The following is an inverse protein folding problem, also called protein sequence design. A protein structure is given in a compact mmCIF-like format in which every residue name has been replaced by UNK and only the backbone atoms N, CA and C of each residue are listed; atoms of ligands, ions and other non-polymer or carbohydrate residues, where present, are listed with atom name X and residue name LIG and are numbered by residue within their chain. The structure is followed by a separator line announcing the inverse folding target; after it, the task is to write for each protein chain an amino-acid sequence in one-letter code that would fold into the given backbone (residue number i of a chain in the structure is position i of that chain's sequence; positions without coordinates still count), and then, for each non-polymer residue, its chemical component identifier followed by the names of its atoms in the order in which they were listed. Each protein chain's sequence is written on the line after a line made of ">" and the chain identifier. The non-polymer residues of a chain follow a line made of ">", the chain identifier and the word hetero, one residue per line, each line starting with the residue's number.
data_IF_228580482776
#
_entry.id   IF_228580482776
#
_cell.length_a   1.000
_cell.length_b   1.000
_cell.length_c   1.000
_cell.angle_alpha   90.00
_cell.angle_beta   90.00
_cell.angle_gamma   90.00
#
_symmetry.space_group_name_H-M   'P 1'
#
loop_
_entity.id
_entity.type
_entity.pdbx_description
1 polymer ?
#
# COMPACT_ATOMS: atom_id res chain seq x y z
N UNK A 1 20.62 -4.09 -21.32
CA UNK A 1 20.16 -4.74 -19.27
C UNK A 1 19.37 -6.05 -20.27
N UNK A 2 20.14 -6.92 -19.07
CA UNK A 2 19.27 -8.28 -18.82
C UNK A 2 18.26 -7.78 -18.04
N UNK A 3 16.92 -8.45 -18.30
CA UNK A 3 15.71 -8.01 -17.34
C UNK A 3 16.19 -8.42 -16.11
N UNK A 4 16.12 -7.84 -15.20
CA UNK A 4 16.59 -8.62 -13.54
C UNK A 4 15.39 -9.42 -13.56
N UNK A 5 15.54 -10.75 -13.57
CA UNK A 5 15.09 -11.91 -13.58
C UNK A 5 15.10 -11.90 -12.06
N UNK A 6 13.43 -12.04 -11.51
CA UNK A 6 13.33 -12.83 -10.58
C UNK A 6 13.72 -14.12 -10.81
N UNK A 7 14.46 -14.76 -10.16
CA UNK A 7 14.78 -16.08 -9.96
C UNK A 7 14.29 -16.97 -10.23
N UNK A 8 13.94 -17.70 -11.06
CA UNK A 8 13.12 -18.99 -10.89
C UNK A 8 12.68 -19.58 -10.02
N UNK A 9 13.01 -19.23 -8.76
CA UNK A 9 12.48 -19.62 -7.64
C UNK A 9 11.48 -18.84 -6.81
N UNK A 10 11.29 -17.43 -7.37
CA UNK A 10 9.63 -16.67 -7.04
C UNK A 10 8.94 -17.33 -7.38
N UNK A 11 8.96 -17.19 -9.17
CA UNK A 11 7.70 -18.11 -10.02
C UNK A 11 7.05 -19.77 -9.94
N UNK A 12 7.86 -20.49 -8.74
CA UNK A 12 8.18 -21.43 -8.07
C UNK A 12 6.67 -21.03 -6.99
N UNK A 13 6.39 -20.06 -6.44
CA UNK A 13 5.80 -19.99 -5.03
C UNK A 13 4.29 -19.62 -5.46
N UNK A 14 4.01 -18.29 -6.92
CA UNK A 14 2.72 -18.22 -6.67
C UNK A 14 2.95 -18.05 -8.95
N UNK A 15 1.76 -19.21 -9.14
CA UNK A 15 1.33 -19.25 -10.82
C UNK A 15 0.39 -18.53 -11.03
N UNK A 16 -0.14 -17.86 -10.28
CA UNK A 16 -1.66 -17.55 -10.82
C UNK A 16 -1.91 -16.04 -10.28
N UNK A 17 -2.30 -14.99 -10.84
CA UNK A 17 -2.50 -13.69 -10.99
C UNK A 17 -3.03 -13.44 -9.19
N UNK A 18 -2.43 -12.43 -8.43
CA UNK A 18 -2.98 -12.08 -6.84
C UNK A 18 -4.32 -11.71 -7.15
N UNK A 19 -5.11 -10.96 -8.19
CA UNK A 19 -6.59 -11.05 -8.47
C UNK A 19 -6.53 -11.41 -9.55
N UNK A 20 -6.15 -13.10 -9.65
CA UNK A 20 -6.77 -13.43 -11.16
C UNK A 20 -8.34 -13.98 -10.53
N UNK A 21 -9.43 -13.81 -11.75
CA UNK A 21 -10.60 -14.18 -11.84
C UNK A 21 -10.44 -15.48 -11.73
N UNK A 22 -11.07 -16.24 -10.11
CA UNK A 22 -11.51 -17.03 -10.00
C UNK A 22 -13.07 -16.58 -10.25
N UNK A 23 -13.73 -16.87 -10.82
CA UNK A 23 -15.17 -17.42 -10.65
C UNK A 23 -15.16 -17.50 -9.38
N UNK A 24 -15.95 -16.85 -8.78
CA UNK A 24 -16.22 -17.26 -7.43
C UNK A 24 -17.58 -18.27 -7.04
N UNK A 25 -16.90 -19.51 -7.10
CA UNK A 25 -18.51 -20.00 -6.43
C UNK A 25 -19.13 -19.19 -5.21
N UNK A 26 -20.00 -18.12 -5.33
CA UNK A 26 -20.06 -17.27 -4.65
C UNK A 26 -21.17 -17.84 -3.82
N UNK A 27 -20.44 -17.70 -2.62
CA UNK A 27 -21.27 -17.95 -1.46
C UNK A 27 -21.78 -17.22 -0.51
N UNK A 28 -22.17 -16.04 -1.10
CA UNK A 28 -21.91 -14.54 -0.73
C UNK A 28 -23.61 -14.72 0.54
N UNK A 29 -23.48 -14.35 1.74
CA UNK A 29 -24.44 -14.38 2.82
C UNK A 29 -24.94 -15.80 3.48
N UNK A 30 -23.97 -16.61 3.49
CA UNK A 30 -23.48 -17.47 4.82
C UNK A 30 -22.91 -16.72 5.80
N UNK A 31 -23.98 -16.25 6.73
CA UNK A 31 -23.61 -15.82 7.87
C UNK A 31 -22.91 -16.79 8.77
N UNK A 32 -21.68 -16.32 9.65
CA UNK A 32 -20.84 -17.06 10.76
C UNK A 32 -20.18 -16.23 11.09
N UNK A 33 -18.92 -15.83 11.87
CA UNK A 33 -18.04 -15.44 12.85
C UNK A 33 -16.97 -16.02 12.01
N UNK A 34 -15.60 -14.98 12.42
CA UNK A 34 -13.97 -15.16 12.28
C UNK A 34 -13.30 -14.82 13.71
N UNK A 35 -11.96 -14.78 13.91
CA UNK A 35 -11.66 -14.40 14.57
C UNK A 35 -10.65 -13.39 14.14
N UNK A 36 -10.09 -12.68 15.43
CA UNK A 36 -9.16 -11.32 14.80
C UNK A 36 -7.55 -11.81 14.95
N UNK A 37 -6.90 -11.68 14.64
CA UNK A 37 -5.50 -12.00 14.47
C UNK A 37 -4.89 -10.48 14.68
N UNK A 38 -4.61 -9.59 15.49
CA UNK A 38 -3.95 -8.74 16.27
C UNK A 38 -2.18 -8.71 16.00
N UNK A 39 -1.76 -8.02 15.12
CA UNK A 39 -0.57 -8.15 14.78
C UNK A 39 0.10 -6.70 15.47
N UNK A 40 1.46 -6.57 15.93
CA UNK A 40 2.32 -5.24 16.58
C UNK A 40 3.85 -5.56 15.89
N UNK A 41 4.43 -4.56 16.12
CA UNK A 41 6.12 -4.59 16.23
C UNK A 41 6.08 -4.76 17.51
N UNK A 42 7.48 -5.77 17.62
CA UNK A 42 7.82 -5.96 18.78
C UNK A 42 8.93 -5.48 19.58
N UNK A 43 9.60 -4.52 18.40
CA UNK A 43 10.43 -3.36 19.16
C UNK A 43 9.85 -2.44 19.56
N UNK A 44 10.53 -1.35 20.07
CA UNK A 44 9.90 0.13 20.25
C UNK A 44 10.63 1.17 19.74
N UNK A 45 11.31 1.05 18.41
CA UNK A 45 11.72 2.02 17.18
C UNK A 45 10.97 1.60 15.94
N UNK A 46 11.59 2.70 15.09
CA UNK A 46 11.06 1.99 13.38
C UNK A 46 12.51 1.31 12.84
N UNK A 47 13.34 1.36 14.10
CA UNK A 47 14.83 0.13 13.59
C UNK A 47 14.43 -1.03 13.38
N UNK A 48 13.35 -1.71 14.12
CA UNK A 48 13.05 -2.98 14.09
C UNK A 48 12.00 -3.46 13.84
N UNK A 49 11.77 -3.60 12.67
CA UNK A 49 10.52 -4.21 11.35
C UNK A 49 9.90 -5.50 12.28
N UNK A 50 10.21 -6.32 12.88
CA UNK A 50 9.82 -7.45 13.66
C UNK A 50 8.28 -7.46 14.19
N UNK A 51 7.74 -8.17 13.59
CA UNK A 51 6.22 -8.54 14.44
C UNK A 51 6.05 -9.79 14.93
N UNK A 52 5.37 -9.58 16.01
CA UNK A 52 4.31 -10.26 16.82
C UNK A 52 3.12 -10.54 16.38
N UNK A 53 2.09 -11.58 16.90
CA UNK A 53 0.87 -11.45 16.74
C UNK A 53 0.32 -12.43 17.91
N UNK A 54 -0.97 -11.64 18.32
CA UNK A 54 -2.19 -12.18 19.10
C UNK A 54 -3.53 -12.43 18.82
N UNK A 55 -3.87 -13.61 19.36
CA UNK A 55 -5.29 -13.40 18.87
C UNK A 55 -6.50 -12.74 20.03
N UNK A 56 -7.31 -12.16 19.53
CA UNK A 56 -7.84 -10.75 20.36
C UNK A 56 -8.86 -11.57 21.79
N UNK A 57 -8.78 -10.95 22.36
CA UNK A 57 -9.78 -11.71 23.50
C UNK A 57 -10.15 -10.71 24.26
N UNK A 58 -11.56 -10.89 24.70
CA UNK A 58 -12.48 -10.37 25.38
C UNK A 58 -12.56 -10.43 27.06
N UNK A 59 -12.79 -9.06 27.71
CA UNK A 59 -12.85 -8.95 29.05
C UNK A 59 -12.59 -10.55 30.18
N UNK A 60 -13.17 -11.24 29.45
CA UNK A 60 -13.14 -12.86 30.60
C UNK A 60 -11.98 -13.67 29.96
N UNK A 61 -11.02 -13.28 29.24
CA UNK A 61 -10.27 -13.88 28.51
C UNK A 61 -10.24 -14.76 27.34
N UNK A 62 -11.81 -15.26 26.71
CA UNK A 62 -12.35 -16.30 26.30
C UNK A 62 -11.90 -15.22 24.32
N UNK A 63 -11.67 -15.76 23.23
CA UNK A 63 -11.38 -15.23 21.83
C UNK A 63 -12.49 -14.56 21.57
N UNK A 64 -11.84 -13.27 21.26
CA UNK A 64 -12.73 -12.13 20.30
C UNK A 64 -13.55 -12.46 18.84
N UNK A 65 -14.53 -13.18 18.61
CA UNK A 65 -14.89 -13.13 17.37
C UNK A 65 -16.04 -12.21 16.81
N UNK A 66 -15.78 -11.88 15.37
CA UNK A 66 -16.57 -10.96 14.33
C UNK A 66 -17.56 -11.87 13.56
N UNK A 67 -19.12 -11.61 13.60
CA UNK A 67 -20.06 -11.84 12.67
C UNK A 67 -19.46 -11.29 11.45
N UNK A 68 -20.18 -12.01 10.58
CA UNK A 68 -20.39 -11.75 9.19
C UNK A 68 -19.75 -12.66 8.01
N UNK A 69 -19.58 -12.66 7.19
CA UNK A 69 -19.45 -13.33 5.97
C UNK A 69 -18.28 -13.19 4.96
N UNK A 70 -17.60 -14.64 4.50
CA UNK A 70 -16.86 -14.35 3.50
C UNK A 70 -16.81 -13.90 2.28
N UNK A 71 -16.05 -13.43 1.45
CA UNK A 71 -16.13 -12.96 -0.11
C UNK A 71 -16.71 -14.44 -0.51
N UNK A 72 -16.05 -15.18 -0.61
CA UNK A 72 -15.11 -16.43 -0.98
C UNK A 72 -15.27 -18.11 0.20
N UNK A 73 -15.60 -19.27 -0.34
CA UNK A 73 -14.85 -20.18 0.96
C UNK A 73 -13.10 -20.55 0.24
N UNK A 74 -12.90 -20.42 -0.67
CA UNK A 74 -11.99 -20.85 -0.87
C UNK A 74 -10.54 -19.78 -1.96
N UNK A 75 -11.03 -18.65 -1.38
CA UNK A 75 -10.03 -17.33 -2.22
C UNK A 75 -8.93 -16.82 -1.05
N UNK A 76 -7.17 -17.69 -1.80
CA UNK A 76 -6.26 -17.27 -0.94
C UNK A 76 -6.31 -16.18 -0.35
N UNK A 77 -6.64 -14.65 -1.18
CA UNK A 77 -6.60 -13.76 -0.80
C UNK A 77 -8.52 -13.19 -0.51
N UNK A 78 -9.02 -13.77 0.62
CA UNK A 78 -10.13 -13.15 1.19
C UNK A 78 -10.38 -12.15 1.48
N UNK A 79 -12.11 -11.30 1.90
CA UNK A 79 -11.87 -10.30 2.40
C UNK A 79 -13.05 -11.35 3.51
N UNK A 80 -13.31 -10.44 4.76
CA UNK A 80 -14.30 -10.86 5.53
C UNK A 80 -15.30 -9.37 5.56
N UNK A 81 -16.48 -9.80 5.22
CA UNK A 81 -17.62 -8.41 5.40
C UNK A 81 -18.40 -8.40 6.62
N UNK A 82 -18.44 -7.11 7.66
CA UNK A 82 -19.08 -7.27 8.88
C UNK A 82 -19.56 -5.76 8.82
N UNK A 83 -20.60 -6.08 9.92
CA UNK A 83 -21.28 -4.66 10.36
C UNK A 83 -20.10 -4.22 11.38
N UNK A 84 -19.68 -4.61 12.31
CA UNK A 84 -19.01 -4.30 13.45
C UNK A 84 -17.34 -3.61 12.68
N UNK A 85 -17.75 -2.05 13.55
CA UNK A 85 -16.76 -0.81 13.10
C UNK A 85 -15.06 -1.58 13.27
N UNK A 86 -14.08 -0.96 12.48
CA UNK A 86 -13.13 -1.36 12.21
C UNK A 86 -12.17 -0.74 13.63
N UNK A 87 -12.85 0.36 14.10
CA UNK A 87 -12.34 1.04 15.32
C UNK A 87 -12.32 0.40 16.64
N UNK A 88 -13.98 -1.12 16.22
CA UNK A 88 -14.12 -1.37 17.65
C UNK A 88 -13.16 -2.48 17.52
N UNK A 89 -13.14 -3.33 16.32
CA UNK A 89 -11.90 -3.95 16.28
C UNK A 89 -10.20 -3.88 16.45
N UNK A 90 -10.07 -2.94 15.89
CA UNK A 90 -9.04 -2.18 16.63
C UNK A 90 -8.45 -1.82 18.19
N UNK A 91 -9.83 -1.40 18.82
CA UNK A 91 -9.67 -1.41 20.01
C UNK A 91 -9.57 -2.77 20.96
N UNK A 92 -10.02 -3.55 20.04
CA UNK A 92 -9.86 -4.91 20.82
C UNK A 92 -8.48 -5.45 20.72
N UNK A 93 -7.96 -4.96 19.94
CA UNK A 93 -6.56 -5.36 19.34
C UNK A 93 -5.36 -5.09 20.51
N UNK A 94 -5.79 -3.35 20.61
CA UNK A 94 -4.87 -2.67 21.72
C UNK A 94 -5.59 -2.86 23.31
N UNK A 95 -6.40 -3.35 23.40
CA UNK A 95 -6.51 -3.79 25.00
C UNK A 95 -5.80 -4.95 25.18
N UNK A 96 -6.26 -6.32 24.23
CA UNK A 96 -5.34 -7.25 24.23
C UNK A 96 -4.36 -7.37 24.18
N UNK A 97 -3.22 -6.46 23.41
CA UNK A 97 -1.81 -6.53 22.93
C UNK A 97 -1.37 -5.72 24.20
N UNK A 98 -2.36 -4.71 24.63
CA UNK A 98 -1.79 -4.01 26.60
C UNK A 98 -0.11 -2.93 25.73
N UNK A 99 0.34 -2.84 24.87
CA UNK A 99 1.39 -2.08 24.24
C UNK A 99 1.40 -0.95 24.42
N UNK A 100 2.28 0.04 25.18
CA UNK A 100 2.11 1.13 26.08
C UNK A 100 3.13 1.97 24.71
N UNK A 101 4.04 1.45 23.91
CA UNK A 101 5.02 2.63 23.40
C UNK A 101 4.24 2.21 21.96
N UNK A 102 4.19 3.95 21.14
CA UNK A 102 3.98 4.66 20.10
C UNK A 102 4.27 3.96 18.63
N UNK A 103 5.17 3.07 18.76
CA UNK A 103 5.83 2.70 17.56
C UNK A 103 5.30 1.03 17.32
N UNK A 104 4.08 1.03 18.20
CA UNK A 104 3.47 -0.91 17.87
C UNK A 104 3.06 -0.90 16.89
N UNK A 105 2.73 0.23 16.11
CA UNK A 105 1.96 -0.36 15.06
C UNK A 105 0.80 -1.20 14.73
N UNK A 106 -0.21 -1.55 15.17
CA UNK A 106 -0.76 -2.32 15.60
C UNK A 106 -1.53 -2.04 14.49
N UNK A 107 -1.85 -3.60 13.86
CA UNK A 107 -3.12 -3.83 12.38
C UNK A 107 -3.47 -5.29 12.75
N UNK A 108 -4.92 -5.59 12.33
CA UNK A 108 -5.31 -6.98 12.50
C UNK A 108 -6.23 -7.23 11.11
N UNK A 109 -6.36 -8.57 11.62
CA UNK A 109 -6.86 -9.21 10.26
C UNK A 109 -7.69 -10.46 10.57
N UNK A 110 -8.45 -10.60 9.77
CA UNK A 110 -9.70 -11.62 9.93
C UNK A 110 -8.71 -12.94 9.68
N UNK A 111 -9.13 -14.34 10.82
CA UNK A 111 -8.29 -15.20 10.50
C UNK A 111 -8.90 -16.22 11.49
N UNK A 112 -9.32 -17.78 10.88
CA UNK A 112 -9.96 -18.98 11.22
C UNK A 112 -9.17 -19.30 12.29
N UNK A 113 -8.15 -19.82 12.12
CA UNK A 113 -6.67 -20.57 12.35
C UNK A 113 -5.04 -20.11 12.27
N UNK A 114 -4.34 -20.47 12.68
CA UNK A 114 -3.09 -19.58 13.19
C UNK A 114 -2.45 -19.97 11.53
N UNK A 115 -2.73 -20.98 10.73
CA UNK A 115 -1.87 -20.69 9.51
C UNK A 115 -2.92 -19.76 8.11
N UNK A 116 -4.12 -19.64 8.62
CA UNK A 116 -5.24 -18.29 7.79
C UNK A 116 -3.88 -17.35 6.99
N UNK A 117 -3.95 -16.95 6.03
CA UNK A 117 -3.58 -15.74 5.67
C UNK A 117 -4.07 -14.30 6.49
N UNK A 118 -3.30 -13.18 6.19
CA UNK A 118 -4.06 -11.92 6.51
C UNK A 118 -5.20 -11.34 5.81
N UNK A 119 -6.29 -11.98 6.32
CA UNK A 119 -7.52 -11.41 5.46
C UNK A 119 -7.83 -9.87 6.10
N UNK A 120 -8.52 -9.21 5.31
CA UNK A 120 -9.24 -8.22 5.01
C UNK A 120 -10.20 -7.71 5.70
N UNK A 121 -10.69 -7.37 7.26
CA UNK A 121 -12.05 -6.86 7.15
C UNK A 121 -12.73 -5.64 6.40
N UNK A 122 -14.01 -6.05 5.74
CA UNK A 122 -14.70 -5.00 5.11
C UNK A 122 -15.96 -4.46 6.11
N UNK A 123 -15.99 -3.52 6.92
CA UNK A 123 -17.17 -2.96 7.48
C UNK A 123 -17.74 -2.72 6.20
N UNK A 124 -19.17 -3.27 6.59
CA UNK A 124 -20.45 -3.09 5.47
C UNK A 124 -20.70 -1.08 5.76
N UNK A 125 -21.35 -0.87 4.97
CA UNK A 125 -21.83 0.97 4.93
C UNK A 125 -23.23 0.72 5.51
N UNK A 126 -23.84 1.63 6.52
CA UNK A 126 -25.19 1.85 7.14
C UNK A 126 -26.07 1.88 5.68
N UNK A 127 -27.00 1.50 5.57
CA UNK A 127 -28.11 2.10 4.92
C UNK A 127 -28.33 3.51 4.80
N UNK A 128 -28.64 4.30 5.61
CA UNK A 128 -28.57 5.87 6.30
C UNK A 128 -27.56 6.34 6.14
N UNK A 129 -26.95 6.69 5.23
CA UNK A 129 -25.36 7.71 5.10
C UNK A 129 -25.55 9.42 4.33
N UNK A 130 -24.32 10.03 4.74
CA UNK A 130 -24.52 11.15 5.05
C UNK A 130 -24.07 11.79 4.06
N UNK A 131 -23.14 11.16 2.76
CA UNK A 131 -22.61 11.71 1.91
C UNK A 131 -21.10 12.34 1.80
N UNK A 132 -21.00 11.95 3.03
CA UNK A 132 -19.34 11.78 3.28
C UNK A 132 -18.64 10.60 2.77
N UNK A 133 -17.37 11.08 2.60
CA UNK A 133 -16.18 10.65 2.66
C UNK A 133 -16.20 9.16 4.00
N UNK A 134 -16.45 8.10 3.70
CA UNK A 134 -16.56 6.57 5.06
C UNK A 134 -15.30 6.06 5.22
N UNK A 135 -14.30 6.08 3.88
CA UNK A 135 -13.32 4.98 3.70
C UNK A 135 -12.41 5.44 2.36
N UNK A 136 -11.23 4.80 2.76
CA UNK A 136 -10.40 4.84 1.50
C UNK A 136 -9.78 3.83 0.86
N UNK A 137 -10.11 3.91 -0.58
CA UNK A 137 -9.53 2.36 -1.18
C UNK A 137 -8.14 2.76 -1.68
N UNK A 138 -7.12 2.16 -1.84
CA UNK A 138 -5.77 2.48 -2.54
C UNK A 138 -6.07 2.10 -3.90
N UNK A 139 -5.32 2.01 -5.02
CA UNK A 139 -4.85 1.51 -5.74
C UNK A 139 -3.33 1.77 -6.13
N UNK A 140 -2.14 1.35 -6.64
CA UNK A 140 -1.08 1.00 -6.89
C UNK A 140 0.21 0.07 -6.36
N UNK A 141 1.07 0.28 -6.25
CA UNK A 141 2.19 -0.23 -6.19
C UNK A 141 3.18 -0.34 -4.94
N UNK A 142 4.25 -0.44 -4.83
CA UNK A 142 4.89 -0.74 -3.07
C UNK A 142 4.85 -0.09 -2.49
N UNK A 143 4.98 1.34 -2.79
CA UNK A 143 4.84 2.46 -1.84
C UNK A 143 3.42 2.65 -1.51
N UNK A 144 2.24 1.45 -1.59
CA UNK A 144 0.91 1.82 -0.99
C UNK A 144 0.34 0.43 -0.65
N UNK A 145 1.19 -0.59 -1.00
CA UNK A 145 0.46 -1.95 -0.62
C UNK A 145 0.79 -2.36 0.78
N UNK A 146 0.16 -3.25 1.52
CA UNK A 146 0.33 -3.17 3.14
C UNK A 146 0.55 -4.82 3.16
N UNK A 147 0.33 -5.50 2.07
CA UNK A 147 0.17 -7.14 2.73
C UNK A 147 -0.05 -7.68 1.59
N UNK A 148 -0.59 -7.60 0.31
CA UNK A 148 -1.10 -8.00 -0.40
C UNK A 148 0.23 -8.91 -1.55
N UNK A 149 0.86 -8.53 -1.94
CA UNK A 149 2.39 -9.27 -2.65
C UNK A 149 2.64 -10.17 -1.26
N UNK A 150 2.56 -9.58 0.09
CA UNK A 150 3.12 -10.51 1.12
C UNK A 150 2.27 -11.76 1.52
N UNK A 151 0.86 -11.90 1.38
CA UNK A 151 0.52 -12.82 1.45
C UNK A 151 0.74 -13.87 0.22
N UNK A 152 0.40 -13.22 -0.60
CA UNK A 152 0.72 -14.13 -2.61
C UNK A 152 2.11 -14.79 -2.30
N UNK A 153 3.10 -14.70 -1.54
CA UNK A 153 4.23 -15.20 -1.11
C UNK A 153 4.66 -15.44 0.18
N UNK A 154 3.30 -16.10 0.76
CA UNK A 154 3.91 -16.98 1.95
C UNK A 154 4.37 -16.41 2.81
N UNK A 155 3.92 -14.65 3.18
CA UNK A 155 4.66 -14.01 4.22
C UNK A 155 6.45 -14.61 4.12
N UNK A 156 6.94 -14.54 2.41
CA UNK A 156 8.45 -14.53 2.55
C UNK A 156 8.77 -13.73 1.90
N UNK A 157 7.71 -12.30 1.15
CA UNK A 157 8.18 -11.07 0.09
C UNK A 157 7.40 -10.47 0.77
N UNK A 158 7.94 -8.80 1.32
CA UNK A 158 9.20 -8.25 1.61
C UNK A 158 9.52 -9.71 2.73
N UNK A 159 11.01 -9.60 2.89
CA UNK A 159 11.13 -10.48 4.51
C UNK A 159 10.84 -9.69 5.36
N UNK A 160 10.53 -10.37 6.50
CA UNK A 160 9.51 -9.42 7.62
C UNK A 160 10.60 -9.22 8.88
N UNK A 161 11.50 -9.65 8.55
CA UNK A 161 12.90 -9.67 9.50
C UNK A 161 13.54 -8.19 9.45
N UNK A 162 13.19 -7.77 7.69
CA UNK A 162 14.01 -5.99 7.20
C UNK A 162 12.48 -5.22 6.71
N UNK A 163 11.51 -5.70 6.69
CA UNK A 163 10.56 -4.98 6.11
C UNK A 163 9.07 -5.03 7.20
N UNK A 164 8.69 -4.47 7.25
CA UNK A 164 7.49 -4.14 8.38
C UNK A 164 6.20 -4.87 8.02
N UNK A 165 6.03 -6.27 8.39
CA UNK A 165 5.04 -6.83 8.36
C UNK A 165 3.97 -6.99 6.44
N UNK A 166 4.55 -7.00 5.19
CA UNK A 166 4.74 -7.08 4.46
C UNK A 166 4.70 -5.74 3.22
N UNK A 167 5.20 -4.87 4.50
CA UNK A 167 5.12 -3.42 3.70
C UNK A 167 6.82 -3.49 3.35
N UNK A 168 7.07 -2.05 1.91
CA UNK A 168 7.86 -1.59 1.39
C UNK A 168 8.62 -1.28 2.44
N UNK A 169 8.79 -1.14 3.69
CA UNK A 169 9.05 0.12 4.54
C UNK A 169 9.35 -0.41 5.53
N UNK A 170 10.19 0.64 6.88
CA UNK A 170 9.93 -0.38 8.25
C UNK A 170 8.89 0.20 9.13
N UNK A 171 8.06 0.53 8.45
CA UNK A 171 6.64 0.77 9.11
C UNK A 171 5.33 1.04 8.24
N UNK A 172 4.46 2.01 9.12
CA UNK A 172 3.07 2.10 8.03
C UNK A 172 3.53 3.20 6.79
N UNK A 173 2.87 3.19 5.55
CA UNK A 173 2.86 3.62 4.24
C UNK A 173 1.79 5.07 4.34
N UNK A 174 2.22 5.62 3.25
CA UNK A 174 1.50 7.08 3.53
C UNK A 174 -0.32 6.72 3.40
N UNK A 175 -0.90 5.78 2.81
CA UNK A 175 -2.16 5.62 3.15
C UNK A 175 -2.52 5.21 3.99
N UNK A 176 -1.53 4.57 4.78
CA UNK A 176 -2.20 4.33 6.70
C UNK A 176 -2.03 5.54 7.44
N UNK A 177 -1.27 6.21 6.98
CA UNK A 177 -0.68 7.52 7.65
C UNK A 177 -2.12 8.94 7.64
N UNK A 178 -2.47 8.34 6.34
CA UNK A 178 -4.01 9.47 6.10
C UNK A 178 -5.06 8.90 6.46
N UNK A 179 -5.10 6.94 6.17
CA UNK A 179 -6.15 7.04 6.90
C UNK A 179 -6.50 7.07 8.60
N UNK A 180 -5.25 6.99 8.92
CA UNK A 180 -5.55 7.33 10.60
C UNK A 180 -5.49 9.17 10.76
N UNK A 181 -5.06 10.12 10.46
CA UNK A 181 -5.23 11.16 10.39
C UNK A 181 -6.45 11.62 10.03
N UNK A 182 -7.47 10.88 9.20
CA UNK A 182 -8.84 10.72 8.97
C UNK A 182 -9.83 10.11 9.57
N UNK A 183 -9.50 9.15 10.35
CA UNK A 183 -10.05 8.42 11.11
C UNK A 183 -10.74 7.54 10.38
N UNK A 184 -10.54 7.23 9.28
CA UNK A 184 -11.14 6.27 7.84
C UNK A 184 -10.52 4.70 7.82
N UNK A 185 -11.18 3.73 7.44
CA UNK A 185 -11.03 2.43 7.60
C UNK A 185 -9.88 2.69 6.23
N UNK A 186 -8.56 2.01 6.03
CA UNK A 186 -8.15 1.74 4.48
C UNK A 186 -8.57 0.41 3.91
N UNK A 187 -8.71 0.41 2.90
CA UNK A 187 -8.48 -1.08 2.23
C UNK A 187 -7.79 -0.65 0.79
N UNK A 188 -6.69 -1.67 0.53
CA UNK A 188 -5.54 -1.41 -0.51
C UNK A 188 -5.47 -2.56 -1.20
N UNK A 189 -5.74 -2.15 -2.39
CA UNK A 189 -5.99 -2.95 -3.93
C UNK A 189 -4.12 -2.92 -4.39
N UNK A 190 -3.38 -1.81 -3.55
CA UNK A 190 -2.02 -1.81 -4.19
C UNK A 190 -1.49 -3.26 -4.28
N UNK A 191 -0.10 -3.36 -4.92
CA UNK A 191 0.84 -4.83 -5.09
C UNK A 191 1.91 -3.90 -5.07
N UNK A 192 2.70 -4.68 -4.58
CA UNK A 192 4.18 -4.68 -4.37
C UNK A 192 5.11 -5.01 -5.78
N UNK A 193 5.16 -3.72 -6.87
CA UNK A 193 5.82 -4.43 -7.87
C UNK A 193 4.84 -4.15 -9.27
N UNK A 194 3.47 -4.10 -8.72
CA UNK A 194 2.76 -3.85 -9.95
C UNK A 194 2.79 -2.96 -11.23
N UNK A 195 2.41 -3.26 -11.83
CA UNK A 195 2.93 -2.06 -13.49
C UNK A 195 1.06 -2.19 -13.85
N UNK A 196 1.38 -1.56 -15.55
CA UNK A 196 0.32 -0.83 -16.14
C UNK A 196 -0.22 -2.21 -16.85
N UNK A 197 0.34 -3.54 -16.88
CA UNK A 197 -0.25 -4.68 -17.71
C UNK A 197 0.53 -5.78 -16.27
N UNK A 198 -0.32 -7.21 -16.81
CA UNK A 198 0.28 -7.79 -15.79
C UNK A 198 1.78 -8.49 -15.92
N UNK A 199 2.59 -8.19 -14.95
CA UNK A 199 3.96 -8.65 -14.78
C UNK A 199 3.98 -10.31 -14.75
N UNK A 200 5.43 -10.86 -14.81
CA UNK A 200 5.97 -12.13 -14.71
C UNK A 200 4.27 -13.20 -14.55
N UNK A 201 2.76 -12.96 -14.72
CA UNK A 201 1.85 -13.77 -14.89
C UNK A 201 1.11 -13.83 -13.59
N UNK A 202 1.66 -12.94 -12.45
CA UNK A 202 1.21 -13.02 -11.00
C UNK A 202 1.04 -11.89 -10.93
N UNK A 203 1.73 -10.29 -10.67
CA UNK A 203 1.69 -9.37 -10.45
C UNK A 203 0.40 -8.46 -11.00
N UNK A 204 -0.86 -8.50 -10.00
CA UNK A 204 -1.52 -7.91 -10.99
C UNK A 204 -1.63 -6.35 -11.30
N UNK A 205 -2.34 -6.15 -12.55
CA UNK A 205 -1.86 -4.63 -13.14
C UNK A 205 -2.56 -3.28 -12.26
N UNK A 206 -2.61 -2.49 -12.49
CA UNK A 206 -3.70 -1.54 -11.99
C UNK A 206 -4.73 -1.60 -12.66
N UNK A 207 -5.26 -2.40 -13.83
CA UNK A 207 -6.88 -2.64 -14.46
C UNK A 207 -7.06 -3.85 -13.46
N UNK A 208 -6.22 -5.01 -13.07
CA UNK A 208 -6.51 -6.20 -12.18
C UNK A 208 -6.63 -5.41 -11.30
N UNK A 209 -6.29 -4.76 -10.59
CA UNK A 209 -6.57 -3.93 -9.27
C UNK A 209 -7.73 -3.51 -8.89
N UNK A 210 -8.27 -2.39 -10.35
CA UNK A 210 -9.71 -2.17 -10.12
C UNK A 210 -10.43 -3.21 -10.45
N UNK A 211 -10.17 -4.00 -11.46
CA UNK A 211 -11.63 -5.44 -11.56
C UNK A 211 -12.27 -5.92 -10.22
N UNK A 212 -10.43 -6.17 -9.47
CA UNK A 212 -10.89 -7.19 -8.47
C UNK A 212 -11.66 -6.36 -7.42
N UNK A 213 -11.22 -5.14 -7.22
CA UNK A 213 -12.27 -4.78 -6.37
C UNK A 213 -13.53 -3.74 -6.60
N UNK A 214 -13.89 -4.45 -8.03
CA UNK A 214 -15.23 -4.16 -8.30
C UNK A 214 -16.29 -5.51 -8.17
N UNK A 215 -15.30 -6.25 -7.84
CA UNK A 215 -15.77 -7.27 -7.95
C UNK A 215 -16.22 -7.92 -6.33
N UNK A 216 -14.88 -7.37 -5.75
CA UNK A 216 -15.45 -7.68 -3.85
C UNK A 216 -16.45 -6.11 -3.51
N UNK A 217 -16.22 -5.26 -3.79
CA UNK A 217 -17.76 -4.33 -3.62
C UNK A 217 -18.90 -4.33 -3.74
N UNK A 218 -19.18 -5.56 -5.01
CA UNK A 218 -20.37 -6.26 -5.59
C UNK A 218 -21.39 -6.90 -4.75
N UNK A 219 -20.57 -7.12 -3.38
CA UNK A 219 -21.47 -8.21 -2.50
C UNK A 219 -21.38 -7.38 -1.00
N UNK A 220 -20.71 -5.91 -0.74
CA UNK A 220 -20.48 -5.14 0.06
C UNK A 220 -21.98 -4.36 0.29
N UNK A 221 -22.59 -4.38 1.49
CA UNK A 221 -24.12 -4.30 1.27
C UNK A 221 -23.81 -2.46 1.61
N UNK A 222 -24.87 -2.09 1.30
CA UNK A 222 -24.95 -0.52 1.21
C UNK A 222 -24.23 0.31 0.44
N UNK A 223 -23.10 -0.30 -0.43
CA UNK A 223 -22.24 0.34 -0.65
C UNK A 223 -22.13 1.40 -1.76
N UNK A 224 -21.36 2.86 -1.42
CA UNK A 224 -21.85 3.57 -2.22
C UNK A 224 -20.22 4.66 -2.72
N UNK A 225 -19.79 4.25 -3.99
CA UNK A 225 -18.46 4.62 -4.66
C UNK A 225 -18.49 6.57 -4.60
N UNK A 226 -19.24 7.10 -4.07
CA UNK A 226 -19.23 8.35 -3.61
C UNK A 226 -19.12 8.71 -2.38
N UNK A 227 -19.12 8.11 -1.64
CA UNK A 227 -18.18 8.04 -0.49
C UNK A 227 -16.92 7.29 -0.48
N UNK A 228 -16.14 7.13 -0.91
CA UNK A 228 -15.00 6.74 -1.09
C UNK A 228 -14.08 7.73 -1.60
N UNK A 229 -13.12 7.88 -0.68
CA UNK A 229 -12.06 8.18 -1.46
C UNK A 229 -10.97 7.33 -1.90
N UNK A 230 -10.72 7.34 -3.45
CA UNK A 230 -9.64 6.23 -4.38
C UNK A 230 -8.12 7.39 -3.85
N UNK A 231 -7.27 6.66 -3.66
CA UNK A 231 -6.13 6.90 -4.11
C UNK A 231 -5.47 6.21 -5.26
N UNK A 232 -4.34 7.03 -6.10
CA UNK A 232 -4.01 6.37 -7.06
C UNK A 232 -2.53 6.77 -7.82
N UNK A 233 -0.97 6.33 -7.32
CA UNK A 233 -0.25 6.24 -7.40
C UNK A 233 0.41 4.95 -8.17
N UNK A 234 1.16 5.33 -9.59
CA UNK A 234 1.37 4.07 -10.43
C UNK A 234 2.43 4.27 -11.16
N UNK A 235 3.12 3.80 -11.69
CA UNK A 235 4.32 4.10 -12.84
C UNK A 235 5.55 3.92 -13.04
N UNK A 236 6.14 3.75 -11.43
CA UNK A 236 7.69 3.49 -11.24
C UNK A 236 8.28 2.99 -11.21
N UNK A 237 7.42 0.85 -11.18
CA UNK A 237 7.99 -0.08 -11.65
C UNK A 237 8.04 -0.05 -13.42
N UNK A 238 6.91 0.84 -13.80
CA UNK A 238 6.99 0.51 -15.33
C UNK A 238 7.73 1.22 -16.33
N UNK A 239 8.54 2.19 -15.51
CA UNK A 239 9.87 2.68 -15.43
C UNK A 239 11.34 2.49 -15.19
N UNK A 240 11.40 1.79 -14.03
CA UNK A 240 12.28 1.60 -13.13
C UNK A 240 12.56 -0.13 -13.82
N UNK A 241 11.77 -1.28 -13.71
CA UNK A 241 11.93 -2.19 -13.76
C UNK A 241 11.35 -3.27 -15.15
N UNK A 242 10.41 -2.36 -15.82
CA UNK A 242 9.92 -3.32 -17.24
C UNK A 242 10.10 -2.56 -18.26
N UNK A 243 10.80 -1.24 -17.80
CA UNK A 243 11.46 -0.48 -19.56
C UNK A 243 9.93 0.03 -20.13
N UNK A 244 8.73 0.30 -19.61
CA UNK A 244 7.63 0.78 -20.39
C UNK A 244 7.87 2.45 -20.93
N UNK A 245 7.26 2.42 -22.03
CA UNK A 245 7.21 3.54 -22.53
C UNK A 245 6.51 4.78 -22.06
N UNK A 246 6.45 5.82 -21.57
CA UNK A 246 5.55 6.99 -21.18
C UNK A 246 3.70 6.60 -22.07
N UNK A 247 3.97 6.44 -23.35
CA UNK A 247 2.71 6.54 -23.68
C UNK A 247 2.14 5.38 -23.59
N UNK A 248 2.52 3.79 -23.05
CA UNK A 248 2.01 2.79 -22.66
C UNK A 248 1.52 3.48 -21.63
N UNK A 249 2.51 3.53 -20.21
CA UNK A 249 1.48 4.36 -18.85
C UNK A 249 0.55 5.22 -18.96
N UNK A 250 0.68 6.08 -19.95
CA UNK A 250 -0.24 6.91 -20.14
C UNK A 250 -1.34 6.77 -20.15
N UNK A 251 -1.67 5.66 -21.09
CA UNK A 251 -2.63 5.06 -21.75
C UNK A 251 -3.47 3.69 -20.53
N UNK A 252 -2.28 3.51 -19.75
CA UNK A 252 -3.09 3.08 -18.25
C UNK A 252 -3.97 3.51 -17.35
N UNK A 253 -2.73 4.43 -17.11
CA UNK A 253 -3.39 6.00 -16.34
C UNK A 253 -4.80 6.11 -16.87
N UNK A 254 -5.01 6.87 -17.94
CA UNK A 254 -6.14 7.01 -18.46
C UNK A 254 -7.34 5.87 -18.24
N UNK A 255 -6.95 4.73 -18.67
CA UNK A 255 -8.10 3.72 -18.35
C UNK A 255 -8.20 3.88 -17.23
N UNK A 256 -7.69 3.28 -16.00
CA UNK A 256 -7.48 3.12 -14.73
C UNK A 256 -8.46 4.76 -14.54
N UNK A 257 -8.41 6.07 -14.41
CA UNK A 257 -9.42 6.56 -14.45
C UNK A 257 -10.25 6.63 -15.02
N UNK A 258 -10.57 6.18 -16.22
CA UNK A 258 -11.69 6.03 -16.66
C UNK A 258 -12.89 4.75 -15.65
N UNK A 259 -12.43 3.84 -15.92
CA UNK A 259 -13.11 2.48 -14.90
C UNK A 259 -13.46 3.18 -13.82
N UNK A 260 -12.95 3.92 -13.27
CA UNK A 260 -13.10 4.16 -11.83
C UNK A 260 -14.47 5.37 -11.56
N UNK A 261 -13.98 6.14 -12.49
CA UNK A 261 -14.80 7.87 -13.07
C UNK A 261 -16.88 6.81 -13.43
N UNK A 262 -16.54 5.83 -14.76
CA UNK A 262 -17.51 5.11 -14.90
C UNK A 262 -18.19 4.31 -14.04
N UNK A 263 -17.74 4.08 -12.71
CA UNK A 263 -17.91 2.86 -11.79
C UNK A 263 -18.54 3.91 -10.53
N UNK A 264 -18.51 5.33 -10.82
CA UNK A 264 -19.00 6.10 -9.97
C UNK A 264 -17.96 6.38 -8.58
N UNK A 265 -16.89 6.11 -9.30
CA UNK A 265 -15.84 7.27 -8.41
C UNK A 265 -15.67 8.95 -8.51
N UNK A 266 -16.03 9.40 -7.42
CA UNK A 266 -16.19 10.73 -7.72
C UNK A 266 -14.84 11.17 -7.00
N UNK A 267 -14.35 10.91 -5.42
CA UNK A 267 -13.33 11.36 -4.42
C UNK A 267 -12.15 10.64 -4.87
N UNK A 268 -11.16 11.46 -5.82
CA UNK A 268 -10.06 10.65 -6.01
C UNK A 268 -8.72 11.38 -5.61
N UNK A 269 -7.79 11.24 -4.87
CA UNK A 269 -6.31 11.99 -5.09
C UNK A 269 -5.43 10.64 -5.38
N UNK A 270 -4.82 11.81 -7.07
CA UNK A 270 -3.90 11.47 -7.45
C UNK A 270 -2.38 11.88 -7.19
N UNK A 271 -1.50 10.96 -7.06
CA UNK A 271 0.34 11.68 -6.55
C UNK A 271 0.94 11.13 -8.04
N UNK A 272 1.46 12.68 -8.77
CA UNK A 272 2.68 12.51 -9.07
C UNK A 272 3.81 11.62 -8.43
N UNK A 273 4.36 11.41 -9.77
CA UNK A 273 5.47 10.30 -9.41
C UNK A 273 6.68 11.39 -8.88
N UNK A 274 7.62 10.48 -7.67
CA UNK A 274 8.62 11.31 -7.09
C UNK A 274 10.05 11.02 -8.28
N UNK A 275 10.97 11.50 -8.37
CA UNK A 275 12.30 11.07 -8.71
C UNK A 275 13.21 10.01 -8.60
N UNK A 276 12.61 9.12 -9.14
CA UNK A 276 13.01 7.40 -8.23
C UNK A 276 14.54 7.35 -8.81
N UNK A 277 15.08 8.79 -9.63
CA UNK A 277 16.80 8.61 -10.29
C UNK A 277 17.43 8.59 -8.72
N UNK A 278 17.26 9.39 -7.62
CA UNK A 278 17.85 9.96 -6.35
C UNK A 278 17.96 8.40 -6.11
N UNK A 279 17.12 7.61 -5.80
CA UNK A 279 17.43 6.69 -4.74
C UNK A 279 18.50 5.88 -4.72
N UNK A 280 19.33 5.04 -3.77
CA UNK A 280 20.76 4.54 -3.92
C UNK A 280 20.91 3.57 -4.78
N UNK A 281 19.65 2.90 -5.40
CA UNK A 281 19.78 2.04 -6.56
C UNK A 281 20.65 2.33 -7.61
N UNK A 282 20.07 3.80 -7.70
CA UNK A 282 20.73 4.70 -9.18
C UNK A 282 22.21 4.45 -8.86
N UNK A 283 23.16 4.30 -7.83
CA UNK A 283 24.11 4.35 -7.56
C UNK A 283 24.68 3.01 -8.21
N UNK A 284 24.30 1.78 -8.38
CA UNK A 284 24.99 0.60 -9.22
C UNK A 284 23.88 0.71 -10.94
N UNK A 285 23.79 1.70 -11.40
CA UNK A 285 23.16 1.98 -12.64
C UNK A 285 24.07 3.22 -13.65
N UNK A 286 24.11 3.16 -14.46
CA UNK A 286 24.92 3.95 -15.43
C UNK A 286 23.79 5.62 -15.27
N UNK A 287 24.45 6.40 -15.21
CA UNK A 287 24.38 8.19 -15.49
C UNK A 287 23.17 8.16 -16.53
N UNK A 288 23.11 7.07 -17.86
CA UNK A 288 22.67 7.39 -19.00
C UNK A 288 21.38 6.97 -18.54
N UNK A 289 21.17 5.73 -17.81
CA UNK A 289 19.56 5.12 -17.40
C UNK A 289 19.22 5.81 -16.08
N UNK A 290 19.82 6.46 -15.11
CA UNK A 290 19.29 7.45 -14.38
C UNK A 290 18.72 8.72 -14.73
N UNK A 291 19.40 9.15 -16.05
CA UNK A 291 18.73 10.24 -17.02
C UNK A 291 17.96 9.87 -17.76
N UNK A 292 17.45 9.03 -17.92
CA UNK A 292 16.48 8.22 -18.76
C UNK A 292 14.60 8.08 -18.11
N UNK A 293 15.63 7.10 -16.29
CA UNK A 293 14.36 7.05 -15.60
C UNK A 293 13.71 8.59 -15.60
N UNK A 294 14.65 9.25 -15.02
CA UNK A 294 13.90 10.63 -14.75
C UNK A 294 13.49 11.89 -15.61
N UNK A 295 13.75 11.26 -16.69
CA UNK A 295 13.03 12.07 -18.23
C UNK A 295 11.64 11.14 -18.53
N UNK A 296 11.49 10.23 -18.42
CA UNK A 296 10.09 9.45 -18.31
C UNK A 296 9.38 9.80 -16.89
N UNK A 297 10.03 9.53 -16.15
CA UNK A 297 8.85 10.36 -14.97
C UNK A 297 8.72 11.52 -15.21
N UNK A 298 9.57 12.67 -15.70
CA UNK A 298 9.06 14.30 -15.86
C UNK A 298 7.85 14.71 -16.71
N UNK A 299 8.18 13.14 -17.61
CA UNK A 299 7.14 12.89 -19.43
C UNK A 299 5.63 12.97 -18.61
N UNK A 300 6.03 11.84 -18.13
CA UNK A 300 4.69 11.42 -17.42
C UNK A 300 3.47 11.70 -16.88
N UNK A 301 4.60 12.30 -15.35
CA UNK A 301 3.95 13.19 -14.53
C UNK A 301 3.13 14.99 -15.20
N UNK A 302 3.49 15.12 -16.12
CA UNK A 302 3.60 16.23 -17.29
C UNK A 302 1.73 15.96 -17.72
N UNK A 303 1.58 14.58 -18.29
CA UNK A 303 0.89 13.88 -18.48
C UNK A 303 -0.66 13.98 -17.66
N UNK A 304 0.18 13.18 -16.24
CA UNK A 304 -0.89 12.94 -14.67
C UNK A 304 -1.31 14.18 -14.58
N UNK A 305 -0.46 15.16 -14.91
CA UNK A 305 -1.55 16.61 -14.31
C UNK A 305 -2.17 17.02 -15.59
N UNK A 306 -1.81 17.13 -16.99
CA UNK A 306 -3.51 17.65 -17.61
C UNK A 306 -4.54 16.81 -17.66
N UNK A 307 -4.33 15.39 -17.80
CA UNK A 307 -5.22 13.94 -17.36
C UNK A 307 -5.82 14.44 -16.38
N UNK A 308 -5.34 14.57 -14.81
CA UNK A 308 -6.30 15.28 -13.62
C UNK A 308 -7.17 16.05 -13.95
N UNK A 309 -6.23 17.10 -14.84
CA UNK A 309 -7.70 18.64 -15.26
C UNK A 309 -8.66 18.17 -15.82
N UNK A 310 -8.31 17.13 -16.53
CA UNK A 310 -9.23 16.89 -17.66
C UNK A 310 -10.52 16.17 -17.41
N UNK A 311 -10.26 15.52 -15.97
CA UNK A 311 -11.34 14.58 -15.38
C UNK A 311 -12.21 15.56 -14.12
N UNK A 312 -11.23 17.05 -13.61
CA UNK A 312 -11.67 17.67 -12.88
C UNK A 312 -13.15 18.68 -14.17
N UNK A 313 -12.39 18.77 -15.13
CA UNK A 313 -13.53 19.51 -16.37
C UNK A 313 -14.64 19.16 -16.62
N UNK A 314 -14.58 17.68 -16.61
CA UNK A 314 -16.02 16.37 -16.66
C UNK A 314 -16.79 16.69 -14.95
N UNK A 315 -16.01 17.00 -14.63
CA UNK A 315 -16.91 17.36 -13.29
C UNK A 315 -16.20 16.33 -11.79
N UNK A 316 -15.42 15.42 -11.95
CA UNK A 316 -15.05 14.58 -10.94
C UNK A 316 -13.93 15.27 -9.96
N UNK A 317 -14.20 15.03 -8.84
CA UNK A 317 -13.34 15.47 -7.77
C UNK A 317 -11.95 14.73 -7.86
N UNK A 318 -10.98 15.15 -8.08
CA UNK A 318 -9.96 15.17 -8.64
C UNK A 318 -8.73 16.07 -7.84
N UNK A 319 -8.20 15.58 -6.96
CA UNK A 319 -6.96 16.03 -5.92
C UNK A 319 -5.71 15.66 -6.84
N UNK A 320 -5.09 16.49 -7.30
CA UNK A 320 -3.50 15.99 -7.72
C UNK A 320 -2.41 16.72 -6.71
N UNK A 321 -1.49 15.88 -5.91
CA UNK A 321 -0.47 15.99 -5.59
C UNK A 321 0.80 15.77 -5.68
N UNK A 322 1.61 16.46 -6.06
CA UNK A 322 3.11 16.82 -6.31
C UNK A 322 3.85 15.87 -5.96
N UNK A 323 4.17 14.54 -5.76
CA UNK A 323 5.29 13.79 -4.89
C UNK A 323 6.71 14.64 -5.47
N UNK A 324 6.44 14.72 -6.62
CA UNK A 324 7.77 15.51 -7.48
C UNK A 324 8.23 16.11 -6.39
N UNK A 325 7.29 17.25 -6.43
CA UNK A 325 7.68 19.23 -6.00
C UNK A 325 7.95 18.38 -4.65
N UNK A 326 7.50 17.34 -3.53
CA UNK A 326 7.62 17.23 -1.57
C UNK A 326 9.25 16.65 -2.26
N UNK A 327 9.60 15.67 -3.02
CA UNK A 327 10.92 14.79 -2.76
C UNK A 327 11.73 15.28 -3.49
N UNK A 328 11.85 16.51 -4.13
CA UNK A 328 12.79 17.76 -4.17
C UNK A 328 13.09 18.69 -2.96
N UNK A 329 11.98 18.78 -2.30
CA UNK A 329 12.11 19.99 -1.20
C UNK A 329 12.75 18.89 0.10
N UNK A 330 11.93 17.95 0.00
CA UNK A 330 13.09 17.25 1.03
C UNK A 330 14.28 16.93 0.78
N UNK A 331 14.80 16.77 -0.63
CA UNK A 331 16.43 16.58 -0.85
C UNK A 331 17.22 17.95 -0.87
N UNK A 332 16.55 19.10 -1.17
CA UNK A 332 16.91 20.50 -1.11
C UNK A 332 17.00 20.49 0.34
N UNK A 333 16.34 20.71 1.02
CA UNK A 333 16.14 21.37 2.63
C UNK A 333 15.79 20.19 3.81
N UNK A 334 17.07 19.08 3.71
CA UNK A 334 16.44 17.70 4.58
C UNK A 334 16.34 17.83 5.96
N UNK A 335 17.16 19.54 6.73
CA UNK A 335 16.94 19.15 7.80
C UNK A 335 15.75 20.30 8.33
N UNK A 336 14.66 20.64 7.52
CA UNK A 336 13.57 21.29 7.65
C UNK A 336 12.36 19.63 8.16
N UNK A 337 12.50 18.52 7.45
CA UNK A 337 11.74 17.15 7.37
C UNK A 337 12.58 16.29 8.45
N UNK A 338 13.70 16.86 9.10
CA UNK A 338 14.30 15.85 10.18
C UNK A 338 15.36 14.62 9.50
N UNK A 339 15.57 14.79 8.38
CA UNK A 339 16.77 14.05 7.58
C UNK A 339 18.12 14.09 7.87
N UNK A 340 18.90 13.40 8.55
CA UNK A 340 20.49 13.20 8.57
C UNK A 340 21.04 12.49 6.95
N UNK A 341 20.04 11.67 6.86
CA UNK A 341 20.52 11.14 5.53
C UNK A 341 19.45 11.08 4.47
N UNK A 342 19.82 11.52 3.13
CA UNK A 342 18.65 11.70 2.06
C UNK A 342 19.84 10.59 0.77
N UNK A 343 20.40 10.32 0.87
CA UNK A 343 21.74 9.48 -0.16
C UNK A 343 21.63 8.30 -0.11
N UNK A 344 22.05 7.47 0.95
CA UNK A 344 21.91 5.97 1.51
C UNK A 344 20.80 5.63 2.15
N UNK A 345 21.13 4.18 1.50
CA UNK A 345 19.97 3.24 2.43
C UNK A 345 20.13 3.20 3.77
N UNK A 346 19.31 2.97 4.41
CA UNK A 346 19.38 3.02 5.75
C UNK A 346 19.83 1.29 6.20
N UNK A 347 19.24 0.46 5.55
CA UNK A 347 20.04 -1.23 5.81
C UNK A 347 21.27 -1.36 4.86
N UNK A 348 21.67 -2.57 5.61
CA UNK A 348 23.63 -2.29 5.12
C UNK A 348 23.15 -3.41 3.93
N UNK A 349 22.74 -2.94 2.36
CA UNK A 349 22.66 -3.16 1.23
C UNK A 349 23.46 -2.28 0.09
N UNK A 350 24.70 -3.11 -0.17
CA UNK A 350 25.61 -2.24 -1.06
C UNK A 350 25.40 -2.87 -2.88
N UNK A 351 24.05 -3.08 -3.01
CA UNK A 351 24.17 -3.54 -4.35
C UNK A 351 22.12 -3.50 -4.99
N UNK A 352 22.01 -3.53 -6.02
CA UNK A 352 20.62 -3.62 -6.51
C UNK A 352 20.74 -4.50 -7.17
N UNK A 353 19.20 -5.93 -6.21
CA UNK A 353 18.91 -7.12 -6.53
C UNK A 353 17.58 -7.31 -5.95
N UNK A 354 16.66 -7.76 -6.79
CA UNK A 354 15.04 -8.27 -6.41
C UNK A 354 15.32 -9.24 -4.98
N UNK A 355 16.04 -9.74 -4.95
CA UNK A 355 16.83 -10.75 -4.27
C UNK A 355 17.07 -10.40 -2.70
N UNK A 356 17.40 -8.84 -2.57
CA UNK A 356 17.51 -8.42 -1.20
C UNK A 356 16.06 -8.21 -0.60
N UNK A 357 14.61 -7.90 -0.78
CA UNK A 357 13.54 -8.20 -0.69
C UNK A 357 13.56 -9.60 -0.01
N UNK A 358 14.20 -10.60 -0.03
CA UNK A 358 13.93 -11.82 0.24
C UNK A 358 14.55 -12.10 1.55
N UNK A 359 15.67 -11.40 1.78
CA UNK A 359 16.97 -11.89 2.90
C UNK A 359 16.65 -10.70 3.72
N UNK A 360 16.99 -11.03 5.22
CA UNK A 360 17.16 -10.13 5.97
C UNK A 360 18.41 -9.02 6.14
N UNK A 361 18.52 -7.95 6.23
CA UNK A 361 19.80 -7.02 6.47
C UNK A 361 19.84 -6.50 7.98
N UNK A 362 20.97 -6.05 8.13
CA UNK A 362 21.29 -5.25 9.55
C UNK A 362 21.47 -3.95 8.89
N UNK A 363 21.14 -2.75 9.74
CA UNK A 363 21.25 -1.58 9.56
C UNK A 363 22.58 -1.39 9.43
N UNK A 364 23.09 -0.37 8.88
CA UNK A 364 24.10 0.09 8.36
C UNK A 364 24.78 0.76 9.91
N UNK A 365 25.83 1.10 10.47
CA UNK A 365 26.69 2.03 11.85
C UNK A 365 26.22 3.12 11.70
N UNK A 366 26.15 4.17 10.64
CA UNK A 366 25.31 5.21 10.64
C UNK A 366 23.95 5.32 11.14
N UNK A 367 22.92 4.57 10.13
CA UNK A 367 21.98 4.47 10.56
C UNK A 367 21.25 4.05 11.54
N UNK A 368 21.74 3.17 12.05
CA UNK A 368 21.42 2.42 13.79
C UNK A 368 21.94 3.96 14.85
N UNK A 369 23.25 4.42 14.55
CA UNK A 369 23.72 6.01 15.74
C UNK A 369 22.59 7.22 15.41
N UNK A 370 21.66 7.45 14.23
CA UNK A 370 21.04 8.48 13.96
C UNK A 370 18.99 8.15 14.21
N UNK A 371 19.02 6.41 14.16
CA UNK A 371 18.11 6.22 14.11
C UNK A 371 17.37 5.85 12.40
N UNK A 372 16.81 5.26 12.24
CA UNK A 372 16.06 4.92 10.98
C UNK A 372 14.86 6.32 10.78
N UNK A 373 14.30 6.91 11.47
CA UNK A 373 13.33 8.08 11.16
C UNK A 373 14.35 9.12 10.94
N UNK A 374 15.79 9.30 10.87
CA UNK A 374 16.30 10.02 10.18
C UNK A 374 17.30 10.19 9.20
N UNK A 375 16.44 8.82 8.11
CA UNK A 375 16.64 8.39 7.15
C UNK A 375 15.23 8.67 5.94
N UNK A 376 15.83 9.03 4.77
CA UNK A 376 14.53 9.30 3.63
C UNK A 376 14.46 7.91 3.27
N UNK A 377 15.59 6.84 2.81
CA UNK A 377 15.70 5.94 2.23
C UNK A 377 15.73 4.87 3.56
N UNK A 378 14.78 3.71 3.38
CA UNK A 378 14.78 2.47 4.52
C UNK A 378 15.70 1.75 3.67
N UNK A 379 15.96 0.63 2.49
CA UNK A 379 16.48 0.08 1.45
C UNK A 379 17.07 1.03 0.71
N UNK A 380 17.63 0.30 -0.70
CA UNK A 380 18.29 1.15 -1.81
C UNK A 380 17.32 1.59 -2.83
N UNK A 381 15.74 1.54 -2.88
CA UNK A 381 14.58 1.79 -3.77
C UNK A 381 13.35 2.65 -2.50
N UNK A 382 13.35 1.61 -1.41
CA UNK A 382 12.01 2.07 -0.52
C UNK A 382 11.85 3.20 0.24
N UNK A 383 11.36 4.13 0.09
CA UNK A 383 11.64 5.05 1.78
C UNK A 383 11.22 4.37 2.88
N UNK A 384 11.90 5.19 4.05
CA UNK A 384 11.02 5.00 5.70
C UNK A 384 10.09 5.25 5.53
N UNK A 385 9.16 5.11 6.39
CA UNK A 385 8.02 5.18 7.49
C UNK A 385 7.51 6.65 7.77
N UNK A 386 9.20 7.37 8.22
CA UNK A 386 8.67 9.02 8.39
C UNK A 386 8.72 9.72 7.38
N UNK A 387 10.00 9.03 6.05
CA UNK A 387 9.26 9.68 4.69
C UNK A 387 7.59 9.37 4.53
N UNK A 388 7.25 8.50 4.48
CA UNK A 388 5.97 7.98 4.06
C UNK A 388 5.18 8.82 5.26
N UNK A 389 5.15 9.41 6.57
CA UNK A 389 4.40 9.98 7.19
C UNK A 389 4.24 11.38 6.67
N UNK A 390 5.67 12.05 6.56
CA UNK A 390 5.76 13.39 5.60
C UNK A 390 5.46 13.70 4.67
N UNK A 391 5.00 12.81 3.71
CA UNK A 391 4.12 12.08 2.59
C UNK A 391 2.89 12.66 2.54
N UNK A 392 2.02 11.64 3.78
CA UNK A 392 0.67 11.70 3.71
C UNK A 392 0.36 12.97 4.88
N UNK A 393 1.00 13.46 5.38
CA UNK A 393 0.90 15.07 6.25
C UNK A 393 0.90 16.01 5.26
N UNK A 394 1.64 16.18 4.13
CA UNK A 394 1.62 17.07 2.87
C UNK A 394 0.27 17.00 2.36
N UNK A 395 0.23 15.76 2.13
CA UNK A 395 -1.09 15.14 1.33
C UNK A 395 -2.24 16.12 1.74
N UNK A 396 -2.53 15.15 2.90
CA UNK A 396 -4.00 15.66 3.99
C UNK A 396 -3.65 17.17 3.60
N UNK A 397 -2.84 17.81 3.96
CA UNK A 397 -2.38 19.43 4.22
C UNK A 397 -3.33 19.98 2.49
N UNK A 398 -3.14 19.58 1.79
CA UNK A 398 -3.02 20.19 0.48
C UNK A 398 -4.08 19.61 -0.21
N UNK A 399 -4.95 18.57 -0.23
CA UNK A 399 -6.17 17.71 -0.83
C UNK A 399 -7.08 17.69 -0.03
N UNK A 400 -7.32 17.46 1.75
CA UNK A 400 -8.18 17.39 2.31
C UNK A 400 -9.62 18.14 1.94
N UNK A 401 -9.26 19.72 2.02
CA UNK A 401 -9.88 20.62 1.95
C UNK A 401 -10.97 20.97 0.57
N UNK A 402 -10.65 19.99 -0.39
CA UNK A 402 -11.12 19.63 -1.59
C UNK A 402 -12.52 18.33 -1.02
N UNK A 403 -12.13 17.91 -0.34
CA UNK A 403 -13.66 16.42 0.10
C UNK A 403 -14.07 16.00 1.32
N UNK A 404 -15.51 16.23 1.18
CA UNK A 404 -16.38 16.24 2.39
C UNK A 404 -16.12 14.74 3.03
N UNK A 405 -15.10 15.17 4.14
CA UNK A 405 -14.90 14.39 5.51
C UNK A 405 -16.16 14.35 6.18
#
# INVERSE_FOLDING_TARGET
>A
MKKSLLPLTLVFLCTQNIFAQDQPTLDPGKSTYTYVRCWYRSGVTHDETNTEWEWAKTEDGSYYTVPGYWYSSVSPMNMFFTEVPQETIERQCERTLGVTYKTADITYFASDMRYSFNHTFWTNDKSSQTGKINKIVSFGDSISDTGNIFNAFQWRFPNPDSWFLGHFSNGFVWTEYLAQEKHLPLYTWAVGGAAGKTEYGFLSSIHDQINSYLQYVSIAKNYNPQNTLFTIEFGLNDFINYNRTVTEVSKDFTKALTTLSQNGAENIVVLTLPDASIAPQFKYSTPEHAQEVSTKIKQFNQYVTAEAMRFRMMGHNIALFSSMALFKDMTTSPAKYGFHNIKDACLNINRSSSKDYLMSHALTNDCASYGSDSYMFWGVTHPTTHTHHILAEEVAKKVSSQFNF
#
